data_IF_774135625949
#
_entry.id   IF_774135625949
#
_cell.length_a   1.000
_cell.length_b   1.000
_cell.length_c   1.000
_cell.angle_alpha   90.00
_cell.angle_beta   90.00
_cell.angle_gamma   90.00
#
_symmetry.space_group_name_H-M   'P 1'
#
loop_
_entity.id
_entity.type
_entity.pdbx_description
1 polymer ?
#
# COMPACT_ATOMS: atom_id res chain seq x y z
N UNK A 1 -21.43 21.24 -7.32
CA UNK A 1 -20.68 20.23 -6.99
C UNK A 1 -20.15 19.70 -8.64
N UNK A 2 -18.79 19.38 -8.57
CA UNK A 2 -18.50 18.34 -10.38
C UNK A 2 -17.92 17.49 -9.29
N UNK A 3 -18.60 16.02 -9.61
CA UNK A 3 -18.64 14.48 -9.82
C UNK A 3 -17.70 14.33 -11.00
N UNK A 4 -16.22 14.38 -10.58
CA UNK A 4 -15.62 13.53 -11.95
C UNK A 4 -15.92 12.18 -11.69
N UNK A 5 -16.15 10.96 -11.82
CA UNK A 5 -15.96 9.72 -11.81
C UNK A 5 -15.16 9.46 -13.32
N UNK A 6 -13.65 9.14 -12.99
CA UNK A 6 -13.02 8.93 -14.32
C UNK A 6 -13.58 7.47 -14.75
N UNK A 7 -14.02 7.44 -16.19
CA UNK A 7 -14.34 6.01 -16.57
C UNK A 7 -12.99 5.28 -16.77
N UNK A 8 -12.81 4.14 -15.65
CA UNK A 8 -11.70 3.17 -16.17
C UNK A 8 -12.67 2.51 -16.92
N UNK A 9 -11.50 2.10 -17.93
CA UNK A 9 -11.90 1.08 -19.42
C UNK A 9 -11.61 -0.18 -18.99
N UNK A 10 -11.93 -0.64 -17.36
CA UNK A 10 -10.97 -2.00 -17.14
C UNK A 10 -12.05 -2.96 -17.10
N UNK A 11 -12.06 -4.56 -17.30
CA UNK A 11 -13.25 -4.98 -17.17
C UNK A 11 -13.84 -4.69 -15.57
N UNK A 12 -14.74 -5.60 -15.61
CA UNK A 12 -15.68 -6.23 -14.07
C UNK A 12 -14.55 -6.75 -13.31
N UNK A 13 -14.23 -7.71 -13.90
CA UNK A 13 -12.87 -8.79 -13.43
C UNK A 13 -11.83 -7.70 -12.92
N UNK A 14 -11.10 -7.34 -13.25
CA UNK A 14 -9.79 -6.40 -13.05
C UNK A 14 -10.40 -5.29 -11.97
N UNK A 15 -11.40 -4.47 -11.96
CA UNK A 15 -12.10 -4.07 -10.93
C UNK A 15 -11.71 -4.54 -9.46
N UNK A 16 -12.60 -6.09 -10.07
CA UNK A 16 -13.04 -6.54 -8.28
C UNK A 16 -11.43 -6.99 -8.08
N UNK A 17 -10.66 -7.95 -8.44
CA UNK A 17 -9.27 -7.73 -8.17
C UNK A 17 -8.93 -6.67 -7.48
N UNK A 18 -8.54 -5.09 -8.43
CA UNK A 18 -8.03 -4.43 -7.65
C UNK A 18 -8.39 -3.93 -6.60
N UNK A 19 -9.76 -4.08 -6.40
CA UNK A 19 -11.00 -3.43 -4.96
C UNK A 19 -10.22 -4.46 -3.87
N UNK A 20 -10.22 -6.07 -4.19
CA UNK A 20 -9.74 -7.16 -3.14
C UNK A 20 -8.34 -6.43 -3.29
N UNK A 21 -7.91 -6.61 -3.51
CA UNK A 21 -5.74 -5.69 -3.17
C UNK A 21 -6.12 -4.87 -2.29
N UNK A 22 -6.64 -3.76 -2.62
CA UNK A 22 -7.15 -2.40 -1.54
C UNK A 22 -7.43 -2.59 -0.34
N UNK A 23 -8.93 -3.61 -0.10
CA UNK A 23 -9.11 -4.06 1.08
C UNK A 23 -8.38 -4.87 1.91
N UNK A 24 -7.16 -5.40 1.64
CA UNK A 24 -6.24 -6.46 1.95
C UNK A 24 -5.18 -5.20 2.66
N UNK A 25 -4.73 -4.21 1.89
CA UNK A 25 -3.81 -3.35 2.18
C UNK A 25 -4.63 -2.21 3.08
N UNK A 26 -5.69 -2.10 3.27
CA UNK A 26 -6.51 -1.74 4.19
C UNK A 26 -6.60 -2.03 5.10
N UNK A 27 -6.94 -3.23 5.83
CA UNK A 27 -7.17 -4.47 6.56
C UNK A 27 -5.84 -4.19 7.74
N UNK A 28 -5.02 -4.21 6.94
CA UNK A 28 -3.34 -3.98 7.84
C UNK A 28 -3.11 -2.41 8.18
N UNK A 29 -3.68 -1.69 7.85
CA UNK A 29 -3.75 -0.34 8.44
C UNK A 29 -3.22 -0.08 9.47
N UNK A 30 -4.26 -0.53 10.83
CA UNK A 30 -3.63 -0.99 12.09
C UNK A 30 -2.24 -1.07 12.44
N UNK A 31 -1.80 -2.20 11.18
CA UNK A 31 -0.29 -2.72 11.85
C UNK A 31 0.44 -1.74 11.16
N UNK A 32 0.10 -1.14 10.08
CA UNK A 32 1.51 0.15 9.53
C UNK A 32 1.27 1.22 10.15
N UNK A 33 0.24 1.57 11.06
CA UNK A 33 0.53 2.59 12.40
C UNK A 33 1.41 2.11 13.34
N UNK A 34 1.06 0.78 13.57
CA UNK A 34 2.08 0.45 14.63
C UNK A 34 3.73 0.65 14.12
N UNK A 35 3.79 -0.15 12.74
CA UNK A 35 5.86 0.36 12.12
C UNK A 35 5.76 1.64 12.27
N UNK A 36 4.75 2.99 12.06
CA UNK A 36 4.78 4.74 11.89
C UNK A 36 5.27 4.68 13.42
N UNK A 37 4.50 4.21 14.69
CA UNK A 37 4.79 4.54 15.67
C UNK A 37 6.41 3.96 16.66
N UNK A 38 6.35 3.15 16.33
CA UNK A 38 7.55 2.04 16.60
C UNK A 38 9.02 2.64 15.90
N UNK A 39 8.62 3.10 14.84
CA UNK A 39 9.94 3.26 13.97
C UNK A 39 10.08 5.35 13.97
N UNK A 40 9.82 5.83 14.88
CA UNK A 40 9.97 7.13 15.01
C UNK A 40 9.71 8.28 13.90
N UNK A 41 8.79 7.94 12.93
CA UNK A 41 8.94 8.62 12.02
C UNK A 41 8.46 10.01 11.49
N UNK A 42 7.42 10.29 13.45
CA UNK A 42 7.17 11.68 13.49
C UNK A 42 8.18 12.45 14.00
N UNK A 43 9.00 12.36 14.86
CA UNK A 43 9.98 12.82 14.91
C UNK A 43 11.28 13.02 13.71
N UNK A 44 11.55 11.49 12.93
CA UNK A 44 12.33 12.10 11.90
C UNK A 44 11.84 13.17 10.76
N UNK A 45 10.08 13.03 10.73
CA UNK A 45 9.79 13.87 9.71
C UNK A 45 9.28 15.53 10.48
N UNK A 46 9.70 15.48 11.85
CA UNK A 46 9.31 16.48 12.42
C UNK A 46 7.82 17.29 12.59
N UNK A 47 6.77 15.81 12.38
CA UNK A 47 5.36 16.18 11.40
C UNK A 47 4.21 15.70 11.78
N UNK A 48 3.10 15.80 13.33
CA UNK A 48 2.38 15.27 13.75
C UNK A 48 1.59 14.55 12.87
N UNK A 49 1.44 14.32 11.34
CA UNK A 49 1.18 13.71 10.22
C UNK A 49 2.04 13.35 9.31
N UNK A 50 2.11 12.49 8.94
CA UNK A 50 3.14 11.55 7.89
C UNK A 50 2.40 10.76 7.02
N UNK A 51 1.80 11.13 5.54
CA UNK A 51 1.45 10.79 4.63
C UNK A 51 2.68 9.55 3.93
N UNK A 52 2.10 8.53 3.56
CA UNK A 52 3.51 7.62 2.64
C UNK A 52 2.29 6.85 1.62
N UNK A 53 2.75 6.86 0.46
CA UNK A 53 2.17 6.12 -0.38
C UNK A 53 2.95 4.84 -0.87
N UNK A 54 2.61 3.71 -0.77
CA UNK A 54 2.60 1.83 -1.00
C UNK A 54 2.56 1.96 -2.31
N UNK A 55 3.85 1.30 -2.71
CA UNK A 55 3.79 0.80 -5.16
C UNK A 55 4.18 -0.99 -4.23
N UNK A 56 3.09 -1.56 -5.01
CA UNK A 56 3.24 -3.07 -5.20
C UNK A 56 3.39 -3.35 -6.28
N UNK A 57 4.31 -3.94 -6.98
CA UNK A 57 3.79 -5.08 -8.09
C UNK A 57 3.60 -6.13 -7.83
N UNK A 58 2.41 -6.74 -8.11
CA UNK A 58 1.79 -7.88 -7.68
C UNK A 58 1.63 -8.86 -9.02
N UNK A 59 2.56 -10.21 -9.20
CA UNK A 59 2.20 -11.41 -10.22
C UNK A 59 0.85 -12.19 -10.40
N UNK A 60 0.54 -12.66 -11.56
CA UNK A 60 -0.65 -13.61 -11.47
C UNK A 60 -0.48 -14.60 -10.52
N UNK A 61 0.23 -15.15 -9.40
CA UNK A 61 0.42 -16.03 -8.87
C UNK A 61 0.05 -15.26 -6.87
N UNK A 62 -0.58 -13.96 -7.21
CA UNK A 62 -0.48 -13.63 -5.92
C UNK A 62 0.34 -13.15 -5.04
N UNK A 63 1.82 -13.07 -5.60
CA UNK A 63 2.75 -12.80 -5.30
C UNK A 63 3.52 -11.39 -5.50
N UNK A 64 4.01 -10.82 -4.34
CA UNK A 64 4.41 -9.42 -4.61
C UNK A 64 6.16 -9.77 -5.44
N UNK A 65 5.90 -8.92 -6.46
CA UNK A 65 7.78 -8.97 -6.95
C UNK A 65 8.55 -7.50 -6.33
N UNK A 66 7.44 -6.42 -6.41
CA UNK A 66 8.17 -5.43 -5.87
C UNK A 66 7.31 -4.39 -4.81
N UNK A 67 8.13 -4.13 -4.02
CA UNK A 67 8.01 -3.59 -3.14
C UNK A 67 8.77 -1.94 -3.06
N UNK A 68 7.77 -0.63 -2.73
CA UNK A 68 8.53 0.47 -2.74
C UNK A 68 7.55 1.71 -1.95
N UNK A 69 8.14 2.32 -1.40
CA UNK A 69 7.54 3.77 -0.28
C UNK A 69 7.86 5.17 -1.51
N UNK A 70 6.67 5.54 -1.28
CA UNK A 70 7.14 6.72 -1.68
C UNK A 70 8.86 7.40 -1.54
N UNK A 71 9.64 8.59 -2.26
CA UNK A 71 10.60 9.29 -2.58
C UNK A 71 10.91 9.84 -1.17
N UNK A 72 10.69 9.59 0.06
CA UNK A 72 11.33 10.15 1.20
C UNK A 72 11.97 9.56 1.59
N UNK A 73 12.84 9.95 2.62
CA UNK A 73 13.97 9.37 3.28
C UNK A 73 13.27 8.94 4.45
N UNK A 74 12.66 7.56 4.82
CA UNK A 74 12.22 6.92 5.91
C UNK A 74 13.02 6.39 6.58
N UNK A 75 12.57 6.33 7.85
CA UNK A 75 13.75 5.42 8.85
C UNK A 75 13.94 3.63 8.23
N UNK A 76 14.95 3.06 8.29
CA UNK A 76 15.12 1.70 7.62
C UNK A 76 14.01 0.46 7.96
N UNK A 77 14.04 1.33 9.78
CA UNK A 77 13.12 0.64 10.61
C UNK A 77 11.79 0.07 10.48
N UNK A 78 10.93 1.53 9.47
CA UNK A 78 9.75 1.78 9.39
C UNK A 78 9.36 0.96 8.24
N UNK A 79 10.42 1.01 6.97
CA UNK A 79 10.60 0.40 5.61
C UNK A 79 10.63 -1.32 5.97
N UNK A 80 11.56 -1.53 6.70
CA UNK A 80 11.65 -2.91 6.83
C UNK A 80 10.13 -3.56 7.58
N UNK A 81 10.18 -3.08 8.71
CA UNK A 81 8.64 -3.21 9.80
C UNK A 81 7.36 -2.98 8.14
N UNK A 82 7.18 -1.94 7.04
CA UNK A 82 5.86 -1.96 6.27
C UNK A 82 6.57 -2.95 5.45
N UNK A 83 7.53 -3.83 5.13
CA UNK A 83 7.79 -4.39 4.14
C UNK A 83 7.73 -6.07 5.09
N UNK A 84 8.19 -6.50 5.91
CA UNK A 84 7.55 -7.39 6.74
C UNK A 84 6.34 -8.00 6.29
N UNK A 85 5.14 -7.01 6.88
CA UNK A 85 3.86 -6.88 7.01
C UNK A 85 3.17 -7.57 5.42
N UNK A 86 3.89 -6.80 4.38
CA UNK A 86 3.37 -6.91 3.04
C UNK A 86 4.13 -7.91 2.24
N UNK A 87 4.96 -8.51 2.51
CA UNK A 87 5.72 -9.75 2.05
C UNK A 87 4.58 -11.29 2.12
N UNK A 88 4.46 -10.83 3.99
CA UNK A 88 3.55 -12.40 4.41
C UNK A 88 1.69 -12.27 3.94
N UNK A 89 1.24 -11.16 3.04
CA UNK A 89 0.60 -11.12 2.59
C UNK A 89 0.09 -12.09 1.01
N UNK A 90 -0.82 -12.94 1.76
CA UNK A 90 -1.88 -13.52 0.56
C UNK A 90 -2.77 -12.91 -0.50
N UNK A 91 -2.39 -12.17 -1.82
CA UNK A 91 -3.18 -11.70 -2.58
C UNK A 91 -3.75 -12.86 -3.65
N UNK A 92 -5.04 -12.44 -3.81
CA UNK A 92 -6.20 -13.23 -4.75
C UNK A 92 -4.79 -13.58 -6.35
N UNK A 93 -5.31 -14.93 -6.62
CA UNK A 93 -4.63 -14.97 -7.99
C UNK A 93 -5.37 -14.68 -9.22
N UNK A 94 -4.72 -13.75 -9.84
CA UNK A 94 -5.99 -13.90 -11.59
C UNK A 94 -4.94 -14.30 -12.49
N UNK A 95 -5.74 -14.16 -13.64
CA UNK A 95 -5.52 -15.19 -15.01
C UNK A 95 -4.86 -14.40 -16.01
N UNK A 96 -4.44 -12.55 -15.63
CA UNK A 96 -4.23 -12.27 -16.30
C UNK A 96 -2.42 -12.53 -16.05
N UNK A 97 -1.79 -12.06 -17.98
CA UNK A 97 -0.30 -12.49 -18.19
C UNK A 97 0.33 -10.86 -17.26
N UNK A 98 -0.42 -10.30 -17.15
CA UNK A 98 0.17 -8.80 -16.71
C UNK A 98 0.77 -8.79 -15.00
N UNK A 99 1.30 -8.04 -14.64
CA UNK A 99 1.48 -7.90 -13.48
C UNK A 99 0.76 -6.57 -12.79
N UNK A 100 0.08 -7.19 -11.63
CA UNK A 100 -0.87 -5.49 -11.54
C UNK A 100 -0.02 -4.45 -10.17
N UNK A 101 0.17 -3.57 -11.22
CA UNK A 101 0.90 -2.06 -10.17
C UNK A 101 -0.35 -2.02 -9.37
N UNK A 102 0.28 -1.45 -7.90
CA UNK A 102 -0.94 -1.20 -6.78
C UNK A 102 -0.28 0.12 -6.54
N UNK A 103 -1.43 1.24 -6.20
CA UNK A 103 -1.00 2.37 -5.40
C UNK A 103 -1.52 2.48 -4.18
N UNK A 104 -1.17 2.73 -2.78
CA UNK A 104 -2.06 2.38 -1.51
C UNK A 104 -1.22 4.00 -0.82
N UNK A 105 -2.06 4.92 -0.66
CA UNK A 105 -2.01 6.04 0.02
C UNK A 105 -2.45 5.39 1.71
N UNK A 106 -1.16 5.72 2.44
CA UNK A 106 -1.61 5.49 4.44
C UNK A 106 -1.89 7.54 4.67
N UNK A 107 -2.26 7.75 5.63
CA UNK A 107 -1.87 9.09 6.57
C UNK A 107 -2.26 8.44 8.02
N UNK A 108 -0.85 8.80 8.54
CA UNK A 108 -0.44 8.44 9.70
C UNK A 108 -0.71 10.00 10.42
N UNK A 109 -1.11 9.65 12.05
CA UNK A 109 -1.17 10.95 12.91
C UNK A 109 -0.81 10.31 14.12
N UNK A 110 0.29 11.28 14.71
CA UNK A 110 0.79 11.17 15.95
C UNK A 110 -0.64 11.66 16.70
N UNK A 111 -1.26 10.49 18.00
CA UNK A 111 -2.08 10.48 18.85
C UNK A 111 -1.41 10.46 20.01
#
# INVERSE_FOLDING_TARGET
>A
MLNSCAFIYSGSKDREIQTQLHQILAEKSSDFAKCAKSSEIFEHFKSQRVTTTLFLDINPQGQLDKFKLDDKEYPDSFVNCVFDIVELLEFPRFDEQEVIELEQPFAFTEN
#
